data_IF_956937937303
#
_entry.id   IF_956937937303
#
_cell.length_a   1.000
_cell.length_b   1.000
_cell.length_c   1.000
_cell.angle_alpha   90.00
_cell.angle_beta   90.00
_cell.angle_gamma   90.00
#
_symmetry.space_group_name_H-M   'P 1'
#
loop_
_entity.id
_entity.type
_entity.pdbx_description
1 polymer ?
#
# COMPACT_ATOMS: atom_id res chain seq x y z
N UNK A 1 35.96 -0.09 2.49
CA UNK A 1 34.84 -0.22 3.17
C UNK A 1 33.88 -0.16 2.27
N UNK A 2 33.09 -1.41 2.61
CA UNK A 2 31.97 -1.45 2.03
C UNK A 2 30.57 -0.73 2.89
N UNK A 3 29.66 -0.53 1.71
CA UNK A 3 28.45 0.57 1.99
C UNK A 3 27.47 -0.37 2.87
N UNK A 4 26.73 -0.19 3.55
CA UNK A 4 25.17 -1.33 3.85
C UNK A 4 24.78 -1.89 3.00
N UNK A 5 24.16 -1.20 1.75
CA UNK A 5 24.06 -2.15 0.80
C UNK A 5 24.92 -3.26 0.16
N UNK A 6 26.22 -2.40 -0.14
CA UNK A 6 27.19 -3.91 -0.96
C UNK A 6 27.27 -5.11 0.77
N UNK A 7 27.56 -4.86 1.85
CA UNK A 7 27.75 -5.92 2.35
C UNK A 7 26.01 -6.61 2.49
N UNK A 8 24.82 -6.03 2.80
CA UNK A 8 23.87 -7.00 2.43
C UNK A 8 23.57 -7.74 1.09
N UNK A 9 24.33 -7.41 0.38
CA UNK A 9 24.19 -8.07 -1.32
C UNK A 9 25.33 -9.01 -0.96
N UNK A 10 26.06 -9.12 -0.26
CA UNK A 10 27.31 -9.90 -0.16
C UNK A 10 26.94 -10.69 1.02
N UNK A 11 26.24 -10.63 2.05
CA UNK A 11 25.64 -11.64 2.84
C UNK A 11 24.22 -12.70 2.13
N UNK A 12 23.44 -11.88 0.89
CA UNK A 12 22.90 -12.79 -0.05
C UNK A 12 23.43 -13.58 -0.46
N UNK A 13 24.45 -13.00 -1.33
CA UNK A 13 25.36 -13.81 -2.29
C UNK A 13 25.81 -14.68 -1.49
N UNK A 14 26.24 -15.04 -0.13
CA UNK A 14 27.24 -16.01 0.21
C UNK A 14 26.15 -17.22 1.01
N UNK A 15 24.41 -16.87 1.08
CA UNK A 15 23.79 -17.88 1.03
C UNK A 15 23.33 -18.52 -0.29
N UNK A 16 23.48 -17.87 -1.37
CA UNK A 16 23.60 -18.61 -2.17
C UNK A 16 24.29 -19.47 -3.22
N UNK A 17 25.63 -19.57 -2.13
CA UNK A 17 26.93 -20.70 -2.38
C UNK A 17 26.36 -21.98 -2.90
N UNK A 18 25.39 -22.36 -2.18
CA UNK A 18 24.87 -23.97 -1.82
C UNK A 18 23.60 -24.25 -2.32
N UNK A 19 23.15 -23.59 -3.58
CA UNK A 19 22.02 -23.45 -4.16
C UNK A 19 21.15 -23.87 -3.34
N UNK A 20 20.78 -22.97 -2.39
CA UNK A 20 19.00 -23.71 -1.37
C UNK A 20 17.98 -23.49 -1.70
N UNK A 21 17.27 -24.29 -2.05
CA UNK A 21 15.86 -24.35 -2.16
C UNK A 21 15.05 -23.16 -0.96
N UNK A 22 15.24 -22.49 -0.10
CA UNK A 22 14.42 -22.28 1.00
C UNK A 22 15.82 -21.25 1.51
N UNK A 23 15.11 -20.10 1.31
CA UNK A 23 16.66 -18.63 1.95
C UNK A 23 15.35 -17.97 3.06
N UNK A 24 15.67 -18.05 4.46
CA UNK A 24 15.50 -17.20 5.53
C UNK A 24 15.99 -15.69 5.13
N UNK A 25 15.07 -14.49 4.81
CA UNK A 25 15.96 -13.51 5.40
C UNK A 25 14.92 -12.58 6.57
N UNK A 26 16.03 -11.91 7.26
CA UNK A 26 15.93 -11.36 8.40
C UNK A 26 15.74 -9.92 8.13
N UNK A 27 14.55 -8.53 8.15
CA UNK A 27 14.87 -7.76 7.44
C UNK A 27 15.70 -7.23 6.58
N UNK A 28 15.44 -7.88 5.40
CA UNK A 28 16.45 -7.50 4.56
C UNK A 28 17.13 -6.54 4.26
N UNK A 29 16.02 -5.17 4.17
CA UNK A 29 16.67 -3.82 3.58
C UNK A 29 16.39 -2.62 4.86
N UNK A 30 16.55 -3.10 6.05
CA UNK A 30 16.62 -2.26 6.91
C UNK A 30 17.72 -1.73 6.94
N UNK A 31 17.56 -0.34 7.18
CA UNK A 31 19.04 0.44 7.14
C UNK A 31 19.58 1.11 5.87
N UNK A 32 18.57 0.37 4.53
CA UNK A 32 19.35 0.96 3.30
C UNK A 32 18.69 1.98 2.95
N UNK A 33 19.22 2.35 2.01
CA UNK A 33 18.65 3.79 0.72
C UNK A 33 17.76 3.48 0.16
N UNK A 34 16.76 4.03 -0.83
CA UNK A 34 15.58 3.57 -1.54
C UNK A 34 15.99 3.26 -2.10
N UNK A 35 16.88 3.59 -3.30
CA UNK A 35 17.61 2.89 -4.28
C UNK A 35 18.16 1.67 -3.92
N UNK A 36 19.40 1.02 -3.12
CA UNK A 36 19.84 0.06 -3.13
C UNK A 36 18.37 -1.14 -2.19
N UNK A 37 17.56 -0.58 -1.62
CA UNK A 37 15.91 -1.26 -1.38
C UNK A 37 15.44 -1.86 -2.33
N UNK A 38 15.46 -0.99 -3.82
CA UNK A 38 15.03 -1.66 -4.78
C UNK A 38 15.59 -2.55 -5.28
N UNK A 39 16.90 -2.34 -5.31
CA UNK A 39 17.92 -3.45 -5.79
C UNK A 39 17.93 -4.69 -4.96
N UNK A 40 17.46 -4.71 -3.55
CA UNK A 40 17.69 -5.56 -3.35
C UNK A 40 15.88 -6.27 -3.61
N UNK A 41 14.79 -6.21 -3.79
CA UNK A 41 13.95 -6.18 -3.86
C UNK A 41 13.71 -7.28 -5.41
N UNK A 42 14.18 -6.40 -6.35
CA UNK A 42 14.90 -7.33 -7.61
C UNK A 42 15.55 -8.40 -7.41
N UNK A 43 16.60 -8.58 -6.90
CA UNK A 43 17.60 -9.89 -6.67
C UNK A 43 16.32 -10.55 -5.73
N UNK A 44 15.59 -10.47 -4.72
CA UNK A 44 14.81 -11.29 -4.28
C UNK A 44 13.42 -11.85 -5.32
N UNK A 45 12.92 -11.04 -5.81
CA UNK A 45 11.93 -11.43 -6.87
C UNK A 45 12.52 -12.62 -8.31
N UNK A 46 14.10 -12.17 -8.66
CA UNK A 46 14.75 -13.15 -9.51
C UNK A 46 14.60 -14.43 -8.89
N UNK A 47 15.27 -14.83 -7.61
CA UNK A 47 15.11 -15.73 -6.81
C UNK A 47 14.30 -16.99 -6.69
N UNK A 48 13.23 -15.64 -6.73
CA UNK A 48 11.70 -16.73 -6.71
C UNK A 48 10.82 -16.78 -7.93
N UNK A 49 11.20 -16.24 -8.69
CA UNK A 49 11.36 -16.78 -10.23
C UNK A 49 12.02 -17.74 -11.08
N UNK A 50 13.52 -18.38 -10.36
CA UNK A 50 14.16 -18.99 -10.36
C UNK A 50 13.83 -20.36 -9.55
N UNK A 51 12.79 -20.26 -9.09
CA UNK A 51 12.24 -21.73 -7.66
C UNK A 51 12.24 -21.27 -6.67
N UNK A 52 13.58 -20.54 -6.37
CA UNK A 52 14.18 -20.78 -4.76
C UNK A 52 12.86 -19.98 -3.94
N UNK A 53 12.11 -20.78 -2.62
CA UNK A 53 11.51 -20.34 -1.69
C UNK A 53 11.78 -18.82 -0.82
N UNK A 54 11.51 -17.98 -0.55
CA UNK A 54 12.05 -16.93 0.25
C UNK A 54 11.06 -16.83 1.19
N UNK A 55 11.47 -16.99 2.67
CA UNK A 55 10.69 -16.07 3.67
C UNK A 55 11.38 -15.27 4.43
N UNK A 56 10.58 -14.45 4.40
CA UNK A 56 11.39 -12.76 5.25
C UNK A 56 10.62 -12.29 6.21
N UNK A 57 11.25 -11.76 7.00
CA UNK A 57 10.71 -11.19 7.65
C UNK A 57 10.75 -9.17 7.78
N UNK A 58 9.47 -8.47 7.92
CA UNK A 58 10.00 -7.27 7.30
C UNK A 58 8.69 -6.62 8.41
N UNK A 59 9.62 -5.19 8.97
CA UNK A 59 8.30 -3.94 9.13
C UNK A 59 7.87 -3.17 8.21
N UNK A 60 8.52 -3.12 7.23
CA UNK A 60 7.69 -2.44 6.06
C UNK A 60 6.90 -3.15 5.14
N UNK A 61 5.57 -2.35 5.51
CA UNK A 61 4.64 -3.19 4.87
C UNK A 61 4.08 -2.76 3.29
N UNK A 62 4.71 -1.68 3.13
CA UNK A 62 5.23 -1.75 1.24
C UNK A 62 6.06 -2.91 0.44
N UNK A 63 7.46 -3.26 1.55
CA UNK A 63 8.05 -4.40 0.74
C UNK A 63 7.24 -5.62 0.89
N UNK A 64 6.28 -5.89 1.97
CA UNK A 64 5.30 -7.41 2.42
C UNK A 64 4.78 -6.98 0.85
N UNK A 65 4.15 -5.78 0.75
CA UNK A 65 3.08 -6.05 -0.43
C UNK A 65 3.50 -6.05 -1.98
N UNK A 66 4.91 -5.58 -2.20
CA UNK A 66 6.14 -5.56 -3.24
C UNK A 66 6.68 -6.84 -3.22
N UNK A 67 7.03 -7.80 -2.95
CA UNK A 67 7.84 -9.41 -2.68
C UNK A 67 7.06 -9.99 -2.43
N UNK A 68 6.09 -10.28 -1.51
CA UNK A 68 5.45 -11.80 -1.30
C UNK A 68 4.24 -11.70 -1.73
N UNK A 69 3.83 -13.30 -1.87
CA UNK A 69 3.21 -13.84 -2.30
C UNK A 69 1.34 -14.66 -1.04
N UNK A 70 2.22 -14.20 0.12
CA UNK A 70 1.53 -14.80 1.00
C UNK A 70 2.24 -13.45 2.42
N UNK A 71 1.37 -13.49 3.25
CA UNK A 71 1.97 -12.45 4.14
C UNK A 71 1.11 -13.14 5.27
N UNK A 72 1.97 -12.82 6.45
CA UNK A 72 1.37 -13.41 7.84
C UNK A 72 1.78 -12.35 8.99
N UNK A 73 -0.06 -11.46 9.52
CA UNK A 73 0.49 -10.35 10.61
C UNK A 73 1.10 -10.56 12.14
N UNK A 74 1.83 -10.67 12.35
CA UNK A 74 2.24 -11.19 13.83
C UNK A 74 2.09 -9.97 15.12
N UNK A 75 1.44 -9.76 15.67
CA UNK A 75 0.92 -8.57 16.70
C UNK A 75 0.79 -9.82 18.01
N UNK A 76 1.08 -9.05 19.09
CA UNK A 76 1.30 -9.57 20.39
C UNK A 76 1.86 -11.44 20.28
N UNK A 77 2.63 -11.70 19.36
CA UNK A 77 3.34 -13.06 19.56
C UNK A 77 2.72 -14.09 18.78
N UNK A 78 1.16 -13.67 18.13
CA UNK A 78 0.44 -14.43 17.24
C UNK A 78 -0.24 -14.16 15.98
N UNK A 79 -0.08 -15.02 15.38
CA UNK A 79 -0.82 -14.80 13.68
C UNK A 79 -2.45 -14.08 13.73
N UNK A 80 -2.47 -12.87 13.89
CA UNK A 80 -3.86 -12.04 13.86
C UNK A 80 -4.59 -12.16 11.75
N UNK A 81 -3.42 -12.18 11.11
CA UNK A 81 -4.13 -12.52 9.85
C UNK A 81 -3.33 -13.16 8.79
N UNK A 82 -3.87 -13.73 7.84
CA UNK A 82 -2.78 -14.63 6.88
C UNK A 82 -3.22 -14.58 5.22
N UNK A 83 -2.75 -14.51 4.48
CA UNK A 83 -3.19 -14.35 3.06
C UNK A 83 -2.23 -13.51 1.95
N UNK A 84 -2.83 -13.87 0.71
CA UNK A 84 -1.84 -12.98 -0.31
C UNK A 84 -2.36 -11.78 0.31
N UNK A 85 -1.02 -10.65 0.00
CA UNK A 85 -1.53 -9.09 0.03
C UNK A 85 -2.94 -8.55 -0.29
N UNK A 86 -3.65 -9.19 -1.86
CA UNK A 86 -4.72 -8.55 -2.10
C UNK A 86 -6.03 -8.75 -1.18
N UNK A 87 -5.83 -10.33 -1.15
CA UNK A 87 -7.58 -10.78 -0.07
C UNK A 87 -7.17 -9.81 1.21
N UNK A 88 -5.95 -9.63 1.82
CA UNK A 88 -5.60 -9.06 2.89
C UNK A 88 -6.66 -7.34 2.71
N UNK A 89 -5.96 -6.80 1.73
CA UNK A 89 -6.49 -5.47 1.52
C UNK A 89 -8.12 -5.34 1.22
N UNK A 90 -8.65 -6.69 0.68
CA UNK A 90 -9.96 -6.58 0.46
C UNK A 90 -10.65 -6.61 1.65
N UNK A 91 -10.28 -7.10 2.59
CA UNK A 91 -10.91 -7.31 4.00
C UNK A 91 -11.31 -6.20 4.37
N UNK A 92 -10.45 -4.91 4.13
CA UNK A 92 -10.54 -3.37 5.09
C UNK A 92 -11.51 -2.97 4.05
N UNK A 93 -12.71 -1.91 4.89
CA UNK A 93 -13.69 -1.54 3.96
C UNK A 93 -13.17 0.15 4.09
N UNK A 94 -12.66 0.89 2.92
CA UNK A 94 -11.56 1.73 3.01
C UNK A 94 -11.60 2.45 2.15
N UNK A 95 -11.28 1.92 0.68
CA UNK A 95 -11.35 2.39 -0.43
C UNK A 95 -11.90 3.85 -0.60
N UNK A 96 -11.32 4.61 -0.54
CA UNK A 96 -12.12 5.88 -0.76
C UNK A 96 -11.58 6.96 -2.18
N UNK A 97 -12.54 8.33 -2.39
CA UNK A 97 -12.24 8.81 -3.73
C UNK A 97 -12.19 10.27 -3.36
N UNK A 98 -11.05 10.62 -3.41
CA UNK A 98 -10.48 12.40 -2.82
C UNK A 98 -10.88 13.26 -3.84
N UNK A 99 -11.87 13.91 -4.07
CA UNK A 99 -11.82 15.29 -4.42
C UNK A 99 -11.24 16.55 -3.91
N UNK A 100 -10.51 17.21 -4.67
CA UNK A 100 -9.88 18.47 -4.08
C UNK A 100 -11.02 19.59 -5.08
N UNK A 101 -11.00 20.87 -4.66
CA UNK A 101 -11.32 21.81 -5.38
C UNK A 101 -11.02 22.98 -5.10
N UNK A 102 -10.66 24.00 -6.27
CA UNK A 102 -10.19 25.49 -6.27
C UNK A 102 -10.75 26.23 -5.46
N UNK A 103 -11.96 26.19 -4.86
CA UNK A 103 -12.63 26.91 -4.04
C UNK A 103 -14.07 26.66 -3.09
N UNK A 104 -14.56 27.14 -2.01
CA UNK A 104 -15.64 26.61 -1.44
C UNK A 104 -16.86 26.72 -2.16
N UNK A 105 -16.79 26.98 -2.75
CA UNK A 105 -18.00 27.21 -3.80
C UNK A 105 -18.54 26.27 -4.37
N UNK A 106 -17.14 25.49 -5.09
CA UNK A 106 -17.30 24.28 -6.18
C UNK A 106 -17.56 23.00 -4.74
N UNK A 107 -16.83 22.90 -3.59
CA UNK A 107 -16.90 22.15 -2.74
C UNK A 107 -18.27 21.73 -2.05
N UNK A 108 -18.80 23.25 -1.39
CA UNK A 108 -19.90 23.15 -1.34
C UNK A 108 -21.31 22.20 -2.71
N UNK A 109 -21.20 22.91 -3.96
CA UNK A 109 -21.63 22.24 -4.69
C UNK A 109 -22.12 20.99 -4.86
N UNK A 110 -20.66 20.25 -4.80
CA UNK A 110 -20.05 19.41 -4.49
C UNK A 110 -20.80 18.47 -3.50
N UNK A 111 -20.42 18.87 -2.21
CA UNK A 111 -21.55 18.42 -1.66
C UNK A 111 -22.63 18.16 -0.97
N UNK A 112 -23.49 18.95 -2.14
CA UNK A 112 -24.81 18.86 -1.77
C UNK A 112 -25.40 17.85 -2.85
N UNK A 113 -24.14 17.22 -4.22
CA UNK A 113 -24.96 16.22 -5.24
C UNK A 113 -24.28 15.07 -4.81
N UNK A 114 -23.53 15.18 -4.12
CA UNK A 114 -22.52 13.88 -3.93
C UNK A 114 -23.00 13.06 -2.51
N UNK A 115 -22.76 12.38 -1.89
CA UNK A 115 -22.92 11.79 -0.82
C UNK A 115 -21.26 11.38 0.09
N UNK A 116 -21.26 12.59 0.56
CA UNK A 116 -19.56 12.25 0.95
C UNK A 116 -19.28 11.76 2.39
N UNK A 117 -18.20 11.25 2.57
CA UNK A 117 -18.28 10.27 4.20
C UNK A 117 -16.92 11.48 4.79
N UNK A 118 -16.44 11.74 4.03
CA UNK A 118 -15.78 13.19 5.01
C UNK A 118 -15.54 14.11 3.91
N UNK A 119 -15.06 15.69 4.69
CA UNK A 119 -14.92 16.68 3.95
C UNK A 119 -14.34 17.43 5.20
N UNK A 120 -12.82 17.91 4.53
CA UNK A 120 -12.19 18.36 4.72
C UNK A 120 -12.59 20.44 3.99
N UNK A 121 -12.80 21.32 5.22
CA UNK A 121 -13.18 22.57 4.60
C UNK A 121 -11.48 23.87 4.46
N UNK A 122 -10.34 23.17 4.99
CA UNK A 122 -9.54 24.11 5.09
C UNK A 122 -8.44 23.16 3.76
N UNK A 123 -8.76 22.00 3.79
CA UNK A 123 -8.04 21.29 2.49
C UNK A 123 -8.71 21.67 1.36
N UNK A 124 -10.35 21.74 1.14
CA UNK A 124 -10.89 22.39 0.12
C UNK A 124 -11.49 20.60 -0.57
N UNK A 125 -11.21 19.35 0.51
CA UNK A 125 -11.29 18.02 -0.32
C UNK A 125 -12.69 17.34 0.26
N UNK A 126 -13.17 16.39 -0.44
CA UNK A 126 -14.11 15.76 -0.15
C UNK A 126 -13.78 14.61 -0.29
N UNK A 127 -14.67 13.57 0.54
CA UNK A 127 -14.04 11.76 0.67
C UNK A 127 -15.19 11.51 0.02
N UNK A 128 -15.37 10.01 -0.84
CA UNK A 128 -16.35 9.78 -1.00
C UNK A 128 -16.05 8.00 -0.81
N UNK A 129 -16.73 7.61 -0.26
CA UNK A 129 -16.72 5.49 -0.57
C UNK A 129 -17.08 5.44 -1.84
N UNK A 130 -15.74 4.62 -2.19
CA UNK A 130 -15.61 4.20 -3.85
C UNK A 130 -14.13 3.07 -4.10
N UNK A 131 -14.62 2.19 -4.65
CA UNK A 131 -13.66 1.14 -5.06
C UNK A 131 -12.38 1.53 -5.96
N UNK A 132 -12.55 3.09 -6.45
CA UNK A 132 -11.59 3.54 -7.54
C UNK A 132 -12.16 2.66 -9.42
N UNK A 133 -13.15 1.95 -9.17
CA UNK A 133 -13.24 0.91 -10.62
C UNK A 133 -14.06 2.04 -11.02
N UNK A 134 -13.42 1.85 -12.68
CA UNK A 134 -13.81 2.89 -14.09
C UNK A 134 -15.78 3.19 -13.99
N UNK A 135 -15.86 2.23 -13.53
CA UNK A 135 -17.78 2.58 -13.54
C UNK A 135 -18.41 3.17 -12.89
N UNK A 136 -17.59 3.40 -11.28
CA UNK A 136 -17.79 4.27 -10.08
C UNK A 136 -17.16 5.48 -10.97
N UNK A 137 -15.94 5.85 -10.79
CA UNK A 137 -15.73 6.86 -11.56
C UNK A 137 -16.33 7.78 -12.37
N UNK A 138 -16.61 6.99 -13.59
CA UNK A 138 -17.30 7.27 -14.40
C UNK A 138 -19.12 8.14 -14.07
N UNK A 139 -19.58 7.34 -12.86
CA UNK A 139 -20.67 7.32 -12.59
C UNK A 139 -20.60 9.49 -12.01
N UNK A 140 -19.51 8.88 -11.02
CA UNK A 140 -18.99 10.42 -10.32
C UNK A 140 -18.64 11.20 -11.27
N UNK A 141 -17.95 11.23 -11.98
CA UNK A 141 -17.67 12.36 -12.87
C UNK A 141 -18.53 13.08 -13.80
N UNK A 142 -19.75 12.24 -13.99
CA UNK A 142 -20.85 12.52 -14.88
C UNK A 142 -22.14 13.64 -13.77
N UNK A 143 -21.76 12.83 -12.33
CA UNK A 143 -22.90 13.65 -11.49
C UNK A 143 -22.54 15.37 -11.57
N UNK A 144 -20.82 15.37 -11.02
CA UNK A 144 -20.07 16.88 -11.49
C UNK A 144 -20.53 17.66 -12.72
N UNK A 145 -20.22 17.13 -13.94
CA UNK A 145 -20.36 17.45 -15.09
C UNK A 145 -22.21 18.00 -14.81
N UNK A 146 -23.17 17.01 -14.87
CA UNK A 146 -24.29 17.70 -14.85
C UNK A 146 -24.34 18.83 -13.86
N UNK A 147 -23.54 18.96 -12.36
CA UNK A 147 -23.95 19.95 -11.87
C UNK A 147 -23.01 20.94 -12.22
N UNK A 148 -22.86 20.93 -13.05
CA UNK A 148 -21.09 21.93 -13.21
C UNK A 148 -20.75 22.33 -12.12
N UNK A 149 -19.87 21.34 -11.58
CA UNK A 149 -18.84 21.45 -10.84
C UNK A 149 -17.63 21.08 -11.02
N UNK A 150 -16.32 21.69 -11.58
CA UNK A 150 -15.76 21.52 -11.62
C UNK A 150 -14.73 21.40 -10.15
N UNK A 151 -13.55 19.58 -10.83
CA UNK A 151 -12.95 19.57 -10.17
C UNK A 151 -11.79 19.75 -10.22
N UNK A 152 -10.68 19.64 -9.10
CA UNK A 152 -9.07 20.22 -9.67
C UNK A 152 -8.07 19.00 -9.69
N UNK A 153 -8.67 18.45 -8.40
CA UNK A 153 -7.92 16.94 -8.99
C UNK A 153 -8.31 16.07 -8.49
N UNK A 154 -8.68 14.71 -8.64
CA UNK A 154 -9.30 13.37 -8.27
C UNK A 154 -8.40 12.49 -7.99
N UNK A 155 -8.19 11.78 -6.59
CA UNK A 155 -7.17 10.91 -5.93
C UNK A 155 -7.92 9.60 -6.28
N UNK A 156 -7.47 8.13 -6.20
CA UNK A 156 -8.32 7.30 -5.71
C UNK A 156 -7.31 6.22 -4.75
N UNK A 157 -7.83 6.71 -3.47
CA UNK A 157 -7.41 5.70 -2.43
C UNK A 157 -7.82 4.43 -1.92
N UNK A 158 -7.09 3.02 -2.67
CA UNK A 158 -6.71 1.95 -2.59
C UNK A 158 -6.31 1.02 -1.00
N UNK A 159 -7.56 0.53 -0.16
CA UNK A 159 -6.51 0.01 1.11
C UNK A 159 -5.34 -0.61 0.93
N UNK A 160 -4.04 -0.22 1.81
CA UNK A 160 -2.61 -1.05 1.60
C UNK A 160 -2.65 -1.69 2.88
N UNK A 161 -1.69 -2.55 2.92
CA UNK A 161 -1.23 -3.39 4.13
C UNK A 161 -0.98 -1.90 5.29
N UNK A 162 -0.76 -0.74 5.42
CA UNK A 162 -0.66 -0.21 6.91
C UNK A 162 -2.41 -0.45 7.12
N UNK A 163 -3.34 -0.04 6.42
CA UNK A 163 -4.37 0.22 6.89
C UNK A 163 -5.04 -1.24 7.27
N UNK A 164 -4.48 -2.50 6.80
CA UNK A 164 -4.97 -3.90 7.30
C UNK A 164 -4.02 -3.83 8.79
N UNK A 165 -3.29 -3.44 8.46
CA UNK A 165 -2.41 -3.60 9.72
C UNK A 165 -2.89 -3.03 10.96
N UNK A 166 -3.42 -1.52 10.73
CA UNK A 166 -3.78 -0.93 11.57
C UNK A 166 -5.20 -0.92 11.98
N UNK A 167 -6.03 -1.56 11.39
CA UNK A 167 -7.09 -2.38 11.43
C UNK A 167 -7.47 -3.57 12.10
N UNK A 168 -6.15 -4.46 11.95
CA UNK A 168 -6.21 -5.79 12.93
C UNK A 168 -5.43 -5.37 14.31
N UNK A 169 -4.79 -4.65 14.55
CA UNK A 169 -3.96 -4.21 16.11
C UNK A 169 -4.51 -3.21 16.74
N UNK A 170 -5.82 -2.52 15.96
CA UNK A 170 -6.71 -1.74 16.61
C UNK A 170 -5.80 -0.23 17.46
N UNK A 171 -4.63 -0.04 16.44
CA UNK A 171 -3.73 1.37 16.80
C UNK A 171 -4.25 1.71 15.83
N UNK A 172 -4.69 2.46 15.60
CA UNK A 172 -4.95 4.01 14.82
C UNK A 172 -4.04 4.85 15.33
N UNK A 173 -3.36 5.21 13.57
CA UNK A 173 -1.79 5.96 14.10
C UNK A 173 -2.35 7.17 14.64
N UNK A 174 -1.14 7.57 15.47
CA UNK A 174 -1.30 8.49 16.20
C UNK A 174 -0.46 9.59 15.59
#
# INVERSE_FOLDING_TARGET
>A
TYSGGMKRKLDLAMTLVGDPKVIFLDEPTTGLDPRSRRTMWDIIRRLVAEGTTILLTTQYLDEADQLAHRVAVLDGGRIVAEGPPAELKARIPGGHIELAFAGRAELDAAAMVLAPTGRDDDGLTLQLAGDGRVSTLRTLLRQLDDASVEVESLTVHTPDLDDVFFALTGKKGA
#
